data_IF_300070756201
#
_entry.id   IF_300070756201
#
_cell.length_a   1.000
_cell.length_b   1.000
_cell.length_c   1.000
_cell.angle_alpha   90.00
_cell.angle_beta   90.00
_cell.angle_gamma   90.00
#
_symmetry.space_group_name_H-M   'P 1'
#
loop_
_entity.id
_entity.type
_entity.pdbx_description
1 polymer ?
#
# COMPACT_ATOMS: atom_id res chain seq x y z
N UNK A 1 10.90 8.88 44.35
CA UNK A 1 10.98 9.34 43.19
C UNK A 1 10.79 11.19 43.64
N UNK A 2 11.93 12.24 43.76
CA UNK A 2 11.78 13.71 44.29
C UNK A 2 10.99 14.25 43.24
N UNK A 3 10.09 15.59 43.11
CA UNK A 3 9.63 16.39 42.13
C UNK A 3 10.77 16.86 41.34
N UNK A 4 11.19 17.59 40.12
CA UNK A 4 12.05 18.35 39.30
C UNK A 4 12.63 17.36 38.48
N UNK A 5 13.22 16.56 38.89
CA UNK A 5 14.17 15.39 37.45
C UNK A 5 13.94 15.59 36.15
N UNK A 6 14.30 16.86 35.72
CA UNK A 6 14.55 16.42 33.95
C UNK A 6 14.69 15.27 33.39
N UNK A 7 13.91 14.48 32.78
CA UNK A 7 14.18 13.03 32.30
C UNK A 7 14.95 13.58 30.88
N UNK A 8 16.66 13.59 30.52
CA UNK A 8 16.82 13.57 29.17
C UNK A 8 16.38 12.56 28.10
N UNK A 9 15.38 12.29 27.79
CA UNK A 9 14.83 11.38 26.62
C UNK A 9 15.09 11.36 25.94
N UNK A 10 16.24 10.52 25.32
CA UNK A 10 17.06 10.63 24.06
C UNK A 10 16.49 9.60 23.24
N UNK A 11 15.74 9.42 22.67
CA UNK A 11 15.37 8.68 21.75
C UNK A 11 15.59 8.59 20.29
N UNK A 12 16.21 7.96 18.68
CA UNK A 12 16.34 8.35 17.77
C UNK A 12 14.87 7.74 17.12
N UNK A 13 14.01 8.40 16.58
CA UNK A 13 12.99 8.24 15.41
C UNK A 13 13.99 7.29 14.44
N UNK A 14 14.00 6.16 14.17
CA UNK A 14 13.91 5.65 12.75
C UNK A 14 13.43 5.88 10.81
N UNK A 15 13.95 6.50 10.53
CA UNK A 15 13.74 7.02 9.08
C UNK A 15 12.10 6.14 8.70
N UNK A 16 11.31 7.23 7.71
CA UNK A 16 10.44 6.17 7.48
C UNK A 16 10.90 5.23 6.66
N UNK A 17 10.67 3.82 6.85
CA UNK A 17 10.67 2.70 5.75
C UNK A 17 11.17 3.43 4.55
N UNK A 18 12.06 3.15 3.86
CA UNK A 18 12.36 3.17 1.92
C UNK A 18 11.79 1.78 1.53
N UNK A 19 11.60 2.23 0.08
CA UNK A 19 10.95 0.67 -1.11
C UNK A 19 12.56 0.57 -1.46
N UNK A 20 13.43 -0.33 -1.69
CA UNK A 20 14.38 -0.96 -2.11
C UNK A 20 14.18 -1.33 -3.46
N UNK A 21 13.96 -0.19 -4.00
CA UNK A 21 13.62 -0.30 -5.88
C UNK A 21 14.66 -1.20 -6.24
N UNK A 22 15.72 -1.18 -6.41
CA UNK A 22 16.88 -1.93 -6.71
C UNK A 22 16.71 -3.22 -6.76
N UNK A 23 16.28 -3.32 -5.80
CA UNK A 23 16.17 -5.00 -5.13
C UNK A 23 15.48 -5.60 -6.56
N UNK A 24 13.79 -4.98 -6.15
CA UNK A 24 12.97 -5.15 -7.06
C UNK A 24 12.93 -5.40 -7.99
N UNK A 25 13.40 -4.62 -8.90
CA UNK A 25 13.68 -4.60 -9.82
C UNK A 25 14.54 -5.65 -10.50
N UNK A 26 15.56 -6.11 -9.92
CA UNK A 26 16.39 -7.03 -10.14
C UNK A 26 15.64 -8.54 -9.55
N UNK A 27 15.05 -8.61 -9.10
CA UNK A 27 14.55 -9.73 -8.20
C UNK A 27 12.91 -9.94 -9.00
N UNK A 28 12.10 -9.38 -9.63
CA UNK A 28 10.82 -9.32 -10.40
C UNK A 28 11.10 -10.63 -10.94
N UNK A 29 9.95 -11.37 -11.31
CA UNK A 29 9.15 -12.41 -12.15
C UNK A 29 9.16 -11.76 -13.54
N UNK A 30 7.80 -10.41 -13.17
CA UNK A 30 7.72 -9.80 -14.60
C UNK A 30 8.30 -8.55 -14.35
N UNK A 31 8.76 -7.99 -15.48
CA UNK A 31 9.61 -6.44 -15.49
C UNK A 31 8.60 -5.39 -16.57
N UNK A 32 8.55 -4.45 -16.31
CA UNK A 32 7.42 -3.59 -16.80
C UNK A 32 8.26 -1.75 -17.61
N UNK A 33 9.10 -1.95 -18.65
CA UNK A 33 9.51 -0.59 -19.00
C UNK A 33 9.01 0.42 -19.34
N UNK A 34 8.25 1.21 -18.46
CA UNK A 34 7.38 2.73 -18.53
C UNK A 34 5.98 2.21 -18.06
N UNK A 35 5.47 3.20 -18.26
CA UNK A 35 3.95 3.35 -17.77
C UNK A 35 3.12 2.33 -18.28
N UNK A 36 2.38 1.48 -16.94
CA UNK A 36 1.23 0.44 -17.52
C UNK A 36 -0.03 1.35 -17.51
N UNK A 37 -1.29 0.93 -17.72
CA UNK A 37 -2.56 0.54 -17.59
C UNK A 37 -3.09 -1.03 -18.13
N UNK A 38 -3.57 -1.16 -16.98
CA UNK A 38 -4.07 -2.33 -16.31
C UNK A 38 -6.31 -2.25 -16.16
N UNK A 39 -6.65 -3.32 -17.00
CA UNK A 39 -7.60 -3.38 -16.88
C UNK A 39 -8.43 -4.48 -17.24
N UNK A 40 -9.88 -5.61 -16.20
CA UNK A 40 -10.25 -6.20 -17.11
C UNK A 40 -10.16 -7.43 -15.30
N UNK A 41 -9.77 -8.55 -16.08
CA UNK A 41 -9.46 -9.76 -15.42
C UNK A 41 -8.17 -9.93 -15.17
N UNK A 42 -7.39 -9.60 -14.27
CA UNK A 42 -5.97 -9.92 -14.12
C UNK A 42 -5.56 -10.93 -13.45
N UNK A 43 -4.16 -11.39 -13.63
CA UNK A 43 -4.33 -13.22 -13.40
C UNK A 43 -2.30 -12.57 -12.37
N UNK A 44 -2.79 -12.39 -11.00
CA UNK A 44 -1.47 -11.40 -10.49
C UNK A 44 -0.69 -12.02 -9.23
N UNK A 45 0.01 -13.44 -9.99
CA UNK A 45 0.76 -14.35 -9.29
C UNK A 45 2.29 -13.85 -9.31
N UNK A 46 2.91 -13.85 -8.14
CA UNK A 46 4.51 -13.16 -8.11
C UNK A 46 4.33 -12.07 -7.91
N UNK A 47 5.67 -11.71 -8.28
CA UNK A 47 6.53 -10.04 -7.90
C UNK A 47 6.29 -9.58 -9.56
N UNK A 48 5.61 -8.15 -9.58
CA UNK A 48 6.10 -7.38 -10.88
C UNK A 48 6.55 -5.95 -10.16
N UNK A 49 7.27 -5.55 -11.48
CA UNK A 49 8.16 -4.29 -11.22
C UNK A 49 8.04 -3.88 -12.66
N UNK A 50 7.30 -2.18 -11.88
CA UNK A 50 6.95 -1.36 -13.46
C UNK A 50 8.00 -0.25 -12.96
N UNK A 51 8.79 0.22 -14.37
CA UNK A 51 9.38 1.29 -14.48
C UNK A 51 8.85 2.69 -14.72
N UNK A 52 7.89 2.85 -13.77
CA UNK A 52 6.98 4.20 -14.31
C UNK A 52 5.77 4.45 -13.91
N UNK A 53 4.95 4.47 -14.38
CA UNK A 53 3.56 4.76 -13.20
C UNK A 53 1.86 3.78 -13.96
N UNK A 54 1.37 3.51 -12.84
CA UNK A 54 0.24 2.25 -13.31
C UNK A 54 -1.17 2.88 -12.92
N UNK A 55 -2.44 2.63 -13.92
CA UNK A 55 -3.17 2.42 -13.63
C UNK A 55 -3.97 1.28 -14.12
N UNK A 56 -4.66 1.13 -12.60
CA UNK A 56 -5.08 0.02 -12.15
C UNK A 56 -6.70 -0.30 -12.66
N UNK A 57 -7.62 -1.02 -13.35
CA UNK A 57 -8.77 -1.43 -12.23
C UNK A 57 -9.13 -2.84 -13.18
N UNK A 58 -10.38 -3.43 -12.42
CA UNK A 58 -10.81 -4.81 -12.85
C UNK A 58 -11.03 -5.52 -11.64
N UNK A 59 -10.75 -6.90 -11.67
CA UNK A 59 -10.94 -7.75 -10.48
C UNK A 59 -9.52 -8.94 -11.31
N UNK A 60 -8.53 -9.19 -10.09
CA UNK A 60 -7.37 -9.78 -9.74
C UNK A 60 -7.60 -10.96 -9.18
N UNK A 61 -6.57 -12.05 -9.43
CA UNK A 61 -6.87 -13.54 -9.22
C UNK A 61 -5.60 -13.71 -8.72
N UNK A 62 -5.13 -14.30 -7.95
CA UNK A 62 -3.60 -15.08 -6.98
C UNK A 62 -3.11 -13.87 -6.16
N UNK A 63 -2.16 -14.23 -5.38
CA UNK A 63 -1.17 -13.52 -4.53
C UNK A 63 0.07 -13.01 -4.68
N UNK A 64 -0.10 -11.62 -5.26
CA UNK A 64 0.34 -10.73 -6.14
C UNK A 64 1.24 -9.69 -5.43
N UNK A 65 2.64 -9.13 -5.63
CA UNK A 65 3.08 -7.73 -5.23
C UNK A 65 3.43 -7.26 -6.42
N UNK A 66 2.85 -5.95 -6.55
CA UNK A 66 2.98 -5.06 -7.77
C UNK A 66 4.06 -3.97 -7.18
N UNK A 67 5.20 -3.52 -7.71
CA UNK A 67 5.85 -2.72 -7.00
C UNK A 67 6.01 -1.76 -8.48
N UNK A 68 6.02 -0.14 -7.84
CA UNK A 68 5.87 0.96 -9.06
C UNK A 68 6.83 2.12 -8.57
N UNK A 69 7.62 2.27 -9.22
CA UNK A 69 8.62 3.47 -9.29
C UNK A 69 8.33 4.77 -9.63
N UNK A 70 6.69 5.38 -10.02
CA UNK A 70 6.45 6.17 -10.22
C UNK A 70 5.19 6.04 -9.23
N UNK A 71 3.98 6.32 -9.57
CA UNK A 71 2.87 6.86 -9.20
C UNK A 71 1.58 5.48 -9.65
N UNK A 72 0.33 5.69 -8.80
CA UNK A 72 -0.64 4.68 -9.09
C UNK A 72 -1.86 5.09 -8.80
N UNK A 73 -3.02 4.95 -9.58
CA UNK A 73 -4.25 5.80 -9.88
C UNK A 73 -5.36 4.61 -9.75
N UNK A 74 -6.07 4.61 -9.28
CA UNK A 74 -7.13 3.89 -8.95
C UNK A 74 -8.18 4.65 -9.85
N UNK A 75 -9.12 4.76 -11.40
CA UNK A 75 -9.64 5.20 -11.60
C UNK A 75 -10.80 4.61 -11.49
N UNK A 76 -11.14 3.31 -11.48
CA UNK A 76 -12.30 2.30 -11.06
C UNK A 76 -12.24 1.38 -10.09
N UNK A 77 -13.09 0.42 -10.31
CA UNK A 77 -13.08 -0.83 -8.86
C UNK A 77 -11.58 -1.58 -9.05
N UNK A 78 -11.15 -2.30 -8.30
CA UNK A 78 -10.38 -3.35 -7.79
C UNK A 78 -10.94 -3.94 -7.18
N UNK A 79 -10.83 -5.10 -7.16
CA UNK A 79 -11.26 -6.27 -6.36
C UNK A 79 -10.93 -7.42 -6.66
N UNK A 80 -10.43 -8.31 -5.84
CA UNK A 80 -10.14 -10.08 -5.91
C UNK A 80 -11.02 -10.91 -6.44
N UNK A 81 -11.18 -12.24 -7.09
CA UNK A 81 -12.01 -13.20 -7.51
C UNK A 81 -12.51 -14.03 -6.44
N UNK A 82 -11.61 -14.48 -5.25
CA UNK A 82 -11.64 -14.95 -4.37
C UNK A 82 -10.91 -14.19 -2.81
N UNK A 83 -11.72 -13.96 -2.09
CA UNK A 83 -11.80 -13.48 -1.03
C UNK A 83 -10.58 -13.68 -0.10
N UNK A 84 -10.89 -15.32 0.20
CA UNK A 84 -9.92 -16.05 1.24
C UNK A 84 -8.61 -16.20 0.59
N UNK A 85 -8.15 -16.49 -1.06
CA UNK A 85 -7.23 -16.90 -1.72
C UNK A 85 -6.30 -15.60 -2.16
N UNK A 86 -6.97 -14.29 -2.54
CA UNK A 86 -6.44 -13.56 -3.22
C UNK A 86 -6.49 -12.37 -2.83
N UNK A 87 -4.80 -11.72 -2.74
CA UNK A 87 -4.64 -10.72 -2.31
C UNK A 87 -3.40 -9.82 -3.42
N UNK A 88 -3.79 -8.76 -2.93
CA UNK A 88 -2.74 -7.64 -4.05
C UNK A 88 -1.79 -6.62 -3.16
N UNK A 89 -0.66 -6.23 -3.27
CA UNK A 89 0.04 -5.46 -2.31
C UNK A 89 0.76 -4.81 -3.51
N UNK A 90 0.68 -3.28 -3.29
CA UNK A 90 1.30 -2.50 -4.03
C UNK A 90 2.05 -1.40 -3.39
N UNK A 91 3.51 -1.80 -4.25
CA UNK A 91 4.22 -1.54 -2.86
C UNK A 91 4.41 0.14 -4.27
N UNK A 92 4.63 1.32 -3.84
CA UNK A 92 4.52 2.68 -4.66
C UNK A 92 5.59 3.78 -3.91
N UNK A 93 6.40 3.66 -4.96
CA UNK A 93 7.13 5.05 -4.65
C UNK A 93 6.71 5.93 -4.53
N UNK A 94 5.71 6.80 -5.52
CA UNK A 94 5.56 7.87 -5.58
C UNK A 94 3.97 7.95 -4.84
N UNK A 95 3.32 8.77 -5.09
CA UNK A 95 1.60 9.03 -4.85
C UNK A 95 0.79 7.76 -5.39
N UNK A 96 -0.44 8.18 -4.39
CA UNK A 96 -1.36 6.85 -4.58
C UNK A 96 -2.47 7.68 -4.62
N UNK A 97 -3.27 7.25 -5.87
CA UNK A 97 -4.45 7.72 -5.83
C UNK A 97 -6.13 7.54 -6.07
N UNK A 98 -6.95 7.35 -4.95
CA UNK A 98 -8.38 6.78 -5.62
C UNK A 98 -9.10 7.75 -5.97
N UNK A 99 -9.94 8.00 -7.12
CA UNK A 99 -11.00 8.86 -7.02
C UNK A 99 -11.91 8.31 -8.07
N UNK A 100 -12.90 9.16 -8.47
CA UNK A 100 -14.18 8.77 -9.03
C UNK A 100 -15.04 7.78 -8.56
N UNK A 101 -15.16 7.83 -7.05
CA UNK A 101 -15.62 6.66 -6.63
C UNK A 101 -14.80 5.12 -6.64
N UNK A 102 -13.61 4.97 -6.92
CA UNK A 102 -13.61 3.53 -7.23
C UNK A 102 -13.43 2.98 -5.48
N UNK A 103 -13.78 1.26 -6.25
CA UNK A 103 -13.71 0.71 -5.13
C UNK A 103 -12.93 -0.56 -4.94
N UNK A 104 -11.93 -0.03 -4.47
CA UNK A 104 -10.62 -0.77 -4.55
C UNK A 104 -10.27 -2.03 -3.15
N UNK A 105 -9.88 -3.18 -3.32
CA UNK A 105 -9.15 -4.13 -2.30
C UNK A 105 -7.77 -4.31 -2.48
N UNK A 106 -6.96 -3.92 -1.44
CA UNK A 106 -5.62 -3.80 -1.77
C UNK A 106 -4.79 -3.46 -0.27
N UNK A 107 -3.81 -3.70 -0.22
CA UNK A 107 -2.78 -3.53 0.26
C UNK A 107 -1.93 -2.61 0.05
N UNK A 108 -1.67 -1.40 0.39
CA UNK A 108 -0.77 -0.19 -0.23
C UNK A 108 -0.34 0.06 0.43
N UNK A 109 1.25 -0.02 0.22
CA UNK A 109 2.25 1.29 0.64
C UNK A 109 2.87 2.19 0.21
N UNK A 110 3.11 3.34 0.65
CA UNK A 110 3.67 4.27 -0.47
C UNK A 110 4.47 5.38 0.93
N UNK A 111 5.72 6.09 0.72
CA UNK A 111 6.39 6.64 1.21
C UNK A 111 5.81 8.10 1.18
N UNK A 112 5.29 8.10 0.06
CA UNK A 112 4.44 9.37 0.06
C UNK A 112 3.28 9.49 0.30
N UNK A 113 2.52 10.28 -0.84
CA UNK A 113 1.33 11.00 -0.33
C UNK A 113 -0.18 9.61 -1.00
N UNK A 114 -0.63 9.49 -0.26
CA UNK A 114 -1.85 8.50 -0.41
C UNK A 114 -3.38 9.16 -0.19
N UNK A 115 -4.19 9.10 -1.12
CA UNK A 115 -4.88 10.16 -1.58
C UNK A 115 -6.30 9.40 -1.49
N UNK A 116 -7.45 9.79 -1.22
CA UNK A 116 -8.43 8.78 -1.33
C UNK A 116 -9.45 9.53 -0.89
N UNK A 117 -10.06 9.95 -2.40
CA UNK A 117 -11.03 11.17 -2.59
C UNK A 117 -12.59 10.71 -2.98
N UNK A 118 -13.67 11.91 -3.43
CA UNK A 118 -14.85 11.62 -3.92
C UNK A 118 -15.36 10.50 -3.96
N UNK A 119 -15.85 9.92 -2.54
CA UNK A 119 -16.60 8.56 -2.62
C UNK A 119 -15.90 7.35 -2.83
N UNK A 120 -14.49 7.28 -3.05
CA UNK A 120 -13.54 6.20 -2.95
C UNK A 120 -13.71 5.75 -1.98
N UNK A 121 -13.77 4.35 -2.09
CA UNK A 121 -13.32 3.71 -0.59
C UNK A 121 -12.32 2.31 -1.09
N UNK A 122 -11.46 2.37 0.02
CA UNK A 122 -10.14 1.32 0.03
C UNK A 122 -10.56 0.23 1.31
N UNK A 123 -10.50 -1.53 0.92
CA UNK A 123 -10.61 -2.13 1.40
C UNK A 123 -8.93 -2.67 1.91
N UNK A 124 -8.33 -3.17 2.93
CA UNK A 124 -7.16 -3.75 3.10
C UNK A 124 -6.04 -2.43 4.26
N UNK A 125 -5.22 -2.36 3.94
CA UNK A 125 -4.35 -1.73 4.62
C UNK A 125 -3.27 -0.48 3.85
N UNK A 126 -3.38 0.52 4.68
CA UNK A 126 -2.40 1.84 4.01
C UNK A 126 -1.40 2.05 4.86
N UNK A 127 -0.15 2.23 4.39
CA UNK A 127 1.45 2.75 4.85
C UNK A 127 1.84 3.87 4.45
N UNK A 128 1.35 4.61 4.65
CA UNK A 128 2.02 6.20 3.93
C UNK A 128 2.33 7.38 4.82
N UNK A 129 2.76 8.21 4.32
CA UNK A 129 3.58 9.11 4.82
C UNK A 129 2.49 10.10 5.20
N UNK A 130 1.57 10.39 4.04
CA UNK A 130 0.57 11.22 4.46
C UNK A 130 -0.50 10.23 4.30
N UNK A 131 -1.77 10.37 4.84
CA UNK A 131 -2.94 9.83 4.21
C UNK A 131 -4.07 10.74 3.88
N UNK A 132 -4.54 11.07 3.09
CA UNK A 132 -5.24 12.16 2.64
C UNK A 132 -6.71 11.51 2.40
N UNK A 133 -7.96 11.47 3.00
CA UNK A 133 -9.24 11.10 2.51
C UNK A 133 -10.24 12.18 2.81
N UNK A 134 -10.53 12.21 1.68
CA UNK A 134 -11.30 13.49 1.05
C UNK A 134 -13.14 13.26 0.66
N UNK A 135 -14.16 14.27 0.62
CA UNK A 135 -15.42 13.90 -0.03
C UNK A 135 -16.07 12.60 0.16
N UNK A 136 -16.52 12.55 1.73
CA UNK A 136 -17.31 11.00 1.71
C UNK A 136 -16.04 9.62 1.36
N UNK A 137 -15.06 10.05 1.19
CA UNK A 137 -14.21 8.34 1.29
C UNK A 137 -14.28 7.73 2.34
N UNK A 138 -14.16 6.65 1.99
CA UNK A 138 -14.21 5.58 3.02
C UNK A 138 -12.66 4.38 3.28
N UNK A 139 -12.14 4.46 4.02
CA UNK A 139 -11.18 3.03 4.69
C UNK A 139 -11.97 2.43 5.77
N UNK A 140 -11.44 1.08 4.97
CA UNK A 140 -11.66 -0.17 5.70
C UNK A 140 -10.34 -1.12 6.26
N UNK A 141 -9.82 -1.03 7.30
CA UNK A 141 -9.00 -1.93 7.36
C UNK A 141 -9.36 -3.33 7.62
N UNK A 142 -8.63 -4.27 6.51
CA UNK A 142 -8.96 -5.90 6.09
C UNK A 142 -7.60 -6.91 6.85
N UNK A 143 -7.44 -6.61 8.15
CA UNK A 143 -5.94 -7.57 8.63
C UNK A 143 -6.12 -8.87 7.86
N UNK A 144 -6.95 -9.87 7.53
CA UNK A 144 -6.73 -10.73 7.11
C UNK A 144 -5.84 -11.07 5.81
N UNK A 145 -5.70 -9.81 5.07
CA UNK A 145 -5.33 -9.80 3.64
C UNK A 145 -3.62 -9.92 3.90
N UNK A 146 -2.91 -9.23 5.44
CA UNK A 146 -1.42 -9.54 5.61
C UNK A 146 -1.06 -10.73 5.88
N UNK A 147 -2.25 -11.88 6.04
CA UNK A 147 -1.50 -13.40 6.16
C UNK A 147 -1.06 -14.04 5.07
N UNK A 148 -2.00 -13.59 4.07
CA UNK A 148 -1.49 -14.28 2.84
C UNK A 148 -0.36 -13.93 1.89
N UNK A 149 -0.08 -12.22 2.27
CA UNK A 149 1.64 -11.91 1.66
C UNK A 149 2.76 -12.74 2.06
N UNK A 150 3.59 -13.29 1.15
CA UNK A 150 5.14 -13.39 1.88
C UNK A 150 5.81 -12.87 2.55
N UNK A 151 6.64 -13.39 3.30
CA UNK A 151 7.49 -12.68 4.64
C UNK A 151 8.38 -11.55 4.26
N UNK A 152 8.45 -11.80 3.05
CA UNK A 152 9.14 -10.41 2.46
C UNK A 152 8.29 -9.36 1.67
N UNK A 153 7.36 -9.07 2.30
CA UNK A 153 6.25 -7.95 1.67
C UNK A 153 5.51 -7.53 3.61
N UNK A 154 5.80 -7.72 4.40
CA UNK A 154 5.26 -6.81 5.44
C UNK A 154 6.15 -7.00 7.10
N UNK A 155 5.76 -6.14 7.73
CA UNK A 155 6.73 -6.68 8.55
C UNK A 155 5.55 -5.81 9.66
N UNK A 156 4.79 -5.96 10.52
CA UNK A 156 3.82 -5.97 11.73
C UNK A 156 4.68 -5.07 13.39
N UNK A 157 4.33 -3.71 12.90
CA UNK A 157 4.80 -3.09 14.39
C UNK A 157 3.25 -2.69 14.90
N UNK A 158 3.14 -3.11 16.04
CA UNK A 158 1.96 -2.67 17.28
C UNK A 158 2.59 -1.62 17.95
N UNK A 159 1.89 -0.71 17.90
CA UNK A 159 1.87 0.41 19.71
C UNK A 159 1.24 -0.33 20.24
N UNK A 160 1.98 -0.93 21.24
CA UNK A 160 1.11 -1.54 22.47
C UNK A 160 0.30 -0.43 23.62
N UNK A 161 0.62 0.75 23.75
CA UNK A 161 0.59 1.99 24.74
C UNK A 161 0.56 2.84 23.81
N UNK A 162 0.54 3.94 24.33
CA UNK A 162 0.57 5.15 24.16
C UNK A 162 -0.43 5.94 25.37
N UNK A 163 -0.01 7.15 25.97
CA UNK A 163 -0.09 7.98 27.19
C UNK A 163 -0.21 9.85 26.37
N UNK A 164 -0.41 10.71 26.44
CA UNK A 164 -0.61 12.22 26.49
C UNK A 164 -1.02 12.56 27.74
N UNK A 165 -0.06 13.04 28.74
CA UNK A 165 0.03 14.05 29.62
C UNK A 165 -0.99 15.39 29.42
#
# INVERSE_FOLDING_TARGET
IYPNQSMDLRFTVHPFPEIDLDWYHKNADYYYSGSQTWSGDLNLNGLFYIDGNLKIQGTYSGVGTVVVSGTVTFEGNLGCTDIEQDDLCILCAGNVTLINGAQVRALVYSPAIVTIDNNAVLRGSVIARTLIQNNKAEFYFEPKMENNQPDWVTTSLQILSWEEK
#
